data_IF_665783047477
#
_entry.id   IF_665783047477
#
_cell.length_a   1.000
_cell.length_b   1.000
_cell.length_c   1.000
_cell.angle_alpha   90.00
_cell.angle_beta   90.00
_cell.angle_gamma   90.00
#
_symmetry.space_group_name_H-M   'P 1'
#
loop_
_entity.id
_entity.type
_entity.pdbx_description
1 polymer ?
#
# COMPACT_ATOMS: atom_id res chain seq x y z
N UNK A 1 -19.97 -10.00 24.97
CA UNK A 1 -20.32 -8.69 24.52
C UNK A 1 -19.42 -7.64 24.07
N UNK A 2 -19.74 -7.22 23.28
CA UNK A 2 -18.40 -5.73 22.64
C UNK A 2 -18.19 -4.65 23.71
N UNK A 3 -17.45 -4.51 24.56
CA UNK A 3 -17.38 -3.49 25.51
C UNK A 3 -17.54 -1.93 24.54
N UNK A 4 -18.61 -1.35 24.67
CA UNK A 4 -18.88 -0.49 24.09
C UNK A 4 -18.13 1.06 24.34
N UNK A 5 -17.79 1.43 25.70
CA UNK A 5 -17.13 2.13 26.03
C UNK A 5 -15.77 2.08 25.77
N UNK A 6 -15.14 0.72 25.44
CA UNK A 6 -13.87 0.73 24.76
C UNK A 6 -13.55 0.85 23.29
N UNK A 7 -14.59 0.33 22.73
CA UNK A 7 -14.61 1.02 21.39
C UNK A 7 -14.65 2.46 20.85
N UNK A 8 -15.73 2.90 21.66
CA UNK A 8 -15.79 4.40 21.64
C UNK A 8 -14.61 4.97 21.99
N UNK A 9 -12.96 4.44 22.92
CA UNK A 9 -12.45 5.36 22.48
C UNK A 9 -11.31 4.69 21.87
N UNK A 10 -11.20 3.44 21.42
CA UNK A 10 -10.82 3.27 20.08
C UNK A 10 -10.91 4.02 18.74
N UNK A 11 -12.09 3.94 18.73
CA UNK A 11 -13.06 5.24 17.63
C UNK A 11 -11.90 6.85 18.06
N UNK A 12 -11.70 7.00 19.21
CA UNK A 12 -11.17 8.00 19.35
C UNK A 12 -9.65 8.41 19.17
N UNK A 13 -9.08 7.56 19.57
CA UNK A 13 -7.69 6.57 19.16
C UNK A 13 -7.39 6.76 17.71
N UNK A 14 -8.05 6.50 17.03
CA UNK A 14 -8.05 6.40 15.36
C UNK A 14 -7.90 8.17 14.84
N UNK A 15 -8.82 8.52 15.61
CA UNK A 15 -8.77 9.94 15.04
C UNK A 15 -7.48 10.75 15.16
N UNK A 16 -6.80 10.31 16.68
CA UNK A 16 -5.20 11.30 16.58
C UNK A 16 -4.80 10.22 15.78
N UNK A 17 -4.93 9.05 15.46
CA UNK A 17 -3.89 8.58 14.70
C UNK A 17 -3.86 9.50 13.25
N UNK A 18 -4.89 9.12 12.26
CA UNK A 18 -5.36 10.00 11.59
C UNK A 18 -4.90 11.31 11.53
N UNK A 19 -5.07 12.52 12.53
CA UNK A 19 -4.25 13.91 13.09
C UNK A 19 -2.63 13.13 12.32
N UNK A 20 -2.00 12.55 12.95
CA UNK A 20 -0.62 12.28 12.79
C UNK A 20 -0.06 12.05 11.73
N UNK A 21 -0.95 10.94 10.99
CA UNK A 21 -1.28 11.18 9.51
C UNK A 21 -0.62 11.95 8.50
N UNK A 22 -1.67 12.91 9.12
CA UNK A 22 -1.63 14.02 8.05
C UNK A 22 -0.43 14.57 8.22
N UNK A 23 -0.05 15.03 9.82
CA UNK A 23 1.10 15.56 9.99
C UNK A 23 2.59 15.06 9.14
N UNK A 24 2.55 13.78 9.34
CA UNK A 24 3.51 13.18 8.58
C UNK A 24 3.98 13.06 6.92
N UNK A 25 2.35 13.11 6.73
CA UNK A 25 2.33 13.13 5.14
C UNK A 25 2.65 14.87 4.49
N UNK A 26 2.67 15.33 5.02
CA UNK A 26 2.97 17.03 4.93
C UNK A 26 4.70 17.20 5.08
N UNK A 27 5.15 16.57 5.28
CA UNK A 27 6.54 15.92 5.40
C UNK A 27 7.53 15.38 5.22
N UNK A 28 6.85 13.75 5.04
CA UNK A 28 7.85 12.98 4.30
C UNK A 28 6.74 13.07 2.91
N UNK A 29 7.95 13.05 1.73
CA UNK A 29 7.69 12.63 0.43
C UNK A 29 7.59 10.96 -0.55
N UNK A 30 9.05 11.02 -0.79
CA UNK A 30 9.60 9.47 -1.04
C UNK A 30 10.02 9.23 -0.20
N UNK A 31 10.60 7.99 0.06
CA UNK A 31 11.24 6.96 0.58
C UNK A 31 12.31 6.07 -0.70
N UNK A 32 13.88 6.22 -0.35
CA UNK A 32 14.56 5.18 -1.19
C UNK A 32 13.87 3.88 -0.97
N UNK A 33 13.87 3.10 -2.05
CA UNK A 33 13.33 1.77 -1.77
C UNK A 33 14.52 0.99 -2.90
N UNK A 34 15.08 -0.20 -2.35
CA UNK A 34 15.51 -0.88 -3.14
C UNK A 34 15.14 -2.68 -2.66
N UNK A 35 14.28 -3.04 -4.40
CA UNK A 35 13.87 -4.23 -4.28
C UNK A 35 14.14 -4.88 -4.87
N UNK A 36 13.91 -6.45 -4.63
CA UNK A 36 14.64 -8.00 -5.79
C UNK A 36 13.89 -7.63 -7.02
N UNK A 37 14.92 -7.85 -8.46
CA UNK A 37 14.12 -7.53 -9.07
C UNK A 37 12.95 -8.55 -9.86
N UNK A 38 12.86 -9.61 -9.31
CA UNK A 38 11.44 -10.42 -9.27
C UNK A 38 10.69 -9.63 -8.82
N UNK A 39 10.50 -9.26 -7.30
CA UNK A 39 9.63 -8.66 -6.65
C UNK A 39 8.90 -7.57 -7.72
N UNK A 40 10.17 -6.42 -8.12
CA UNK A 40 9.56 -5.24 -8.90
C UNK A 40 9.22 -5.56 -9.84
N UNK A 41 9.52 -6.72 -11.02
CA UNK A 41 8.58 -7.31 -12.07
C UNK A 41 7.54 -7.80 -11.37
N UNK A 42 7.17 -8.58 -10.78
CA UNK A 42 5.52 -8.82 -10.32
C UNK A 42 4.86 -7.93 -10.20
N UNK A 43 4.99 -6.68 -9.27
CA UNK A 43 4.32 -5.56 -9.25
C UNK A 43 4.40 -4.81 -10.48
N UNK A 44 5.20 -4.69 -10.90
CA UNK A 44 4.93 -4.28 -12.52
C UNK A 44 3.45 -5.20 -13.32
N UNK A 45 4.09 -6.84 -13.34
CA UNK A 45 2.92 -7.89 -13.79
C UNK A 45 1.53 -7.28 -13.40
N UNK A 46 1.18 -7.21 -12.13
CA UNK A 46 0.12 -6.84 -11.43
C UNK A 46 -0.47 -5.59 -11.77
N UNK A 47 0.21 -4.07 -12.71
CA UNK A 47 -0.31 -3.20 -13.10
C UNK A 47 -0.40 -3.22 -14.45
N UNK A 48 0.07 -4.00 -15.55
CA UNK A 48 0.11 -4.38 -16.86
C UNK A 48 -0.99 -5.35 -16.99
N UNK A 49 -2.03 -6.20 -15.93
CA UNK A 49 -2.93 -7.25 -16.03
C UNK A 49 -3.97 -6.25 -16.40
N UNK A 50 -4.79 -7.02 -16.89
CA UNK A 50 -6.36 -6.66 -17.04
C UNK A 50 -7.19 -7.17 -16.30
N UNK A 51 -8.10 -6.52 -15.43
CA UNK A 51 -9.28 -6.92 -14.97
C UNK A 51 -10.53 -6.65 -14.83
N UNK A 52 -11.43 -7.29 -15.94
CA UNK A 52 -12.16 -6.98 -16.62
C UNK A 52 -13.44 -7.63 -15.74
N UNK A 53 -13.44 -8.10 -14.82
CA UNK A 53 -14.48 -8.95 -14.01
C UNK A 53 -15.21 -7.96 -13.05
N UNK A 54 -17.09 -8.41 -13.12
CA UNK A 54 -17.71 -7.58 -12.12
C UNK A 54 -17.65 -7.61 -10.26
N UNK A 55 -17.57 -6.63 -9.98
CA UNK A 55 -17.21 -6.48 -8.59
C UNK A 55 -18.54 -6.43 -8.21
N UNK A 56 -19.06 -7.88 -7.98
CA UNK A 56 -20.21 -8.37 -7.19
C UNK A 56 -20.21 -7.62 -5.68
N UNK A 57 -20.96 -8.64 -4.56
CA UNK A 57 -21.07 -8.23 -2.95
C UNK A 57 -19.81 -8.84 -2.71
N UNK A 58 -19.04 -7.86 -1.87
CA UNK A 58 -17.73 -7.73 -1.49
C UNK A 58 -17.78 -8.29 0.16
N UNK A 59 -17.31 -9.47 0.85
CA UNK A 59 -16.99 -9.21 2.20
C UNK A 59 -15.64 -8.01 2.58
N UNK A 60 -15.73 -7.83 3.63
CA UNK A 60 -14.82 -7.16 4.30
C UNK A 60 -13.27 -7.61 4.08
N UNK A 61 -13.13 -8.87 3.84
CA UNK A 61 -11.74 -9.30 3.57
C UNK A 61 -11.75 -9.65 1.76
N UNK A 62 -12.96 -9.54 1.51
CA UNK A 62 -12.10 -9.52 -0.03
C UNK A 62 -12.04 -8.31 -0.17
N UNK A 63 -12.84 -6.76 0.05
CA UNK A 63 -12.05 -5.65 -0.42
C UNK A 63 -11.21 -5.10 0.64
N UNK A 64 -10.69 -5.84 1.68
CA UNK A 64 -8.91 -5.95 1.56
C UNK A 64 -8.15 -6.47 0.80
N UNK A 65 -8.48 -7.20 0.74
CA UNK A 65 -7.62 -7.84 -0.37
C UNK A 65 -7.46 -7.44 -1.96
N UNK A 66 -8.64 -6.99 -2.37
CA UNK A 66 -8.55 -6.11 -3.81
C UNK A 66 -8.11 -4.54 -3.06
N UNK A 67 -7.67 -4.28 -2.00
CA UNK A 67 -7.60 -2.80 -1.88
C UNK A 67 -5.50 -3.05 -1.91
N UNK A 68 -5.34 -4.31 -1.09
CA UNK A 68 -3.54 -4.73 -1.23
C UNK A 68 -3.15 -4.82 -2.76
N UNK A 69 -3.91 -5.73 -3.64
CA UNK A 69 -4.03 -5.27 -5.42
C UNK A 69 -3.80 -4.46 -5.91
N UNK A 70 -4.79 -3.55 -5.67
CA UNK A 70 -4.33 -1.82 -6.07
C UNK A 70 -3.20 -1.49 -5.62
N UNK A 71 -2.94 -1.47 -4.24
CA UNK A 71 -1.60 -1.15 -3.87
C UNK A 71 -0.32 -1.74 -4.35
N UNK A 72 -0.04 -2.64 -4.68
CA UNK A 72 0.44 -3.49 -5.37
C UNK A 72 0.97 -3.11 -6.95
N UNK A 73 -0.60 -2.74 -7.56
CA UNK A 73 -0.05 -2.32 -9.22
C UNK A 73 -0.24 -0.92 -9.14
N UNK A 74 -0.17 0.10 -8.33
CA UNK A 74 0.26 1.02 -8.34
C UNK A 74 1.48 1.39 -7.96
N UNK A 75 1.95 0.56 -6.59
CA UNK A 75 3.81 0.24 -6.98
C UNK A 75 4.36 -0.02 -8.47
N UNK A 76 3.61 -0.89 -8.80
CA UNK A 76 4.01 -1.68 -10.50
C UNK A 76 4.28 -0.37 -11.23
N UNK A 77 3.02 0.37 -11.10
CA UNK A 77 2.91 2.09 -11.63
C UNK A 77 4.75 2.63 -12.41
N UNK A 78 4.71 2.64 -10.92
CA UNK A 78 5.94 3.72 -9.88
C UNK A 78 7.21 3.23 -10.41
N UNK A 79 7.30 1.40 -10.28
CA UNK A 79 8.26 0.96 -10.55
C UNK A 79 8.59 1.19 -12.54
N UNK A 80 7.69 0.75 -12.92
CA UNK A 80 7.68 1.37 -14.52
C UNK A 80 8.16 2.25 -15.02
N UNK A 81 7.54 3.36 -14.45
CA UNK A 81 7.97 4.64 -14.57
C UNK A 81 9.40 5.58 -13.91
N UNK A 82 9.47 4.65 -12.95
CA UNK A 82 10.95 5.23 -12.32
C UNK A 82 11.82 4.94 -11.58
N UNK A 83 11.63 3.19 -11.94
CA UNK A 83 12.94 2.08 -11.50
C UNK A 83 13.68 2.21 -12.48
N UNK A 84 14.99 1.99 -11.38
CA UNK A 84 16.12 2.62 -11.67
C UNK A 84 16.93 0.47 -11.43
N UNK A 85 17.19 -0.19 -12.33
CA UNK A 85 18.04 -1.03 -12.53
C UNK A 85 19.23 -0.79 -11.98
N UNK A 86 19.65 -1.82 -10.91
CA UNK A 86 20.81 -1.94 -10.34
C UNK A 86 21.61 -3.17 -10.15
N UNK A 87 22.04 -4.31 -11.08
CA UNK A 87 22.57 -5.47 -10.64
C UNK A 87 21.35 -6.18 -10.49
N UNK A 88 20.97 -7.03 -9.64
CA UNK A 88 19.44 -7.56 -9.40
C UNK A 88 18.75 -7.16 -8.27
N UNK A 89 18.72 -5.80 -8.19
CA UNK A 89 17.67 -5.09 -7.66
C UNK A 89 17.17 -3.76 -8.12
N UNK A 90 15.86 -3.34 -8.08
CA UNK A 90 15.59 -2.19 -8.62
C UNK A 90 15.30 -0.94 -7.46
N UNK A 91 15.44 0.11 -7.93
CA UNK A 91 15.73 1.50 -6.88
C UNK A 91 14.66 2.41 -7.32
N UNK A 92 13.88 2.46 -6.32
CA UNK A 92 12.69 3.62 -6.56
C UNK A 92 12.62 4.38 -5.51
N UNK A 93 12.28 5.45 -5.68
CA UNK A 93 11.21 6.77 -4.79
C UNK A 93 10.38 6.34 -5.08
N UNK A 94 9.70 5.27 -3.07
CA UNK A 94 8.25 5.18 -3.29
C UNK A 94 7.76 6.23 -2.38
N UNK A 95 6.27 6.50 -3.03
CA UNK A 95 5.75 7.49 -1.38
C UNK A 95 5.41 6.58 -0.56
N UNK A 96 5.50 7.48 0.36
CA UNK A 96 5.44 6.97 2.19
C UNK A 96 4.15 6.00 2.31
N UNK A 97 3.42 6.27 1.71
CA UNK A 97 1.51 5.63 1.99
C UNK A 97 1.80 4.18 1.36
N UNK A 98 3.00 4.34 -0.27
CA UNK A 98 2.58 2.98 -0.45
C UNK A 98 4.01 2.08 -0.32
N UNK A 99 4.78 2.66 0.59
CA UNK A 99 5.77 1.68 1.24
C UNK A 99 5.59 1.56 2.36
N UNK A 100 4.23 2.24 3.17
CA UNK A 100 3.68 1.79 4.57
C UNK A 100 2.73 0.86 4.44
N UNK A 101 1.72 0.52 3.54
CA UNK A 101 1.03 -0.26 2.81
C UNK A 101 1.50 -1.82 2.63
N UNK A 102 2.66 -1.79 1.74
CA UNK A 102 3.93 -2.85 1.62
C UNK A 102 4.20 -3.62 3.08
N UNK A 103 4.62 -2.38 3.60
CA UNK A 103 5.39 -2.90 5.37
C UNK A 103 3.97 -3.76 5.95
N UNK A 104 2.76 -2.58 5.85
CA UNK A 104 1.75 -3.33 6.36
C UNK A 104 1.10 -4.52 6.36
N UNK A 105 1.26 -4.84 5.05
CA UNK A 105 0.96 -6.34 4.18
C UNK A 105 1.55 -7.35 4.93
N UNK A 106 2.84 -7.48 5.23
CA UNK A 106 3.89 -7.94 5.72
C UNK A 106 3.66 -8.53 7.24
N UNK A 107 2.86 -7.86 8.22
CA UNK A 107 2.53 -7.88 9.59
C UNK A 107 1.43 -9.09 9.56
#
# INVERSE_FOLDING_TARGET
>A
MVDEAEYARYRADSKVLAAIGKHVDAQVGRVTVRLPRAVAEAAVDAWERDESGDLGEETSEQYDLRDQAGDLALIGLVISERGRREGEEVVIDLDVVFAGAAVRASL
#
